data_IF_338031258727
#
_entry.id   IF_338031258727
#
_cell.length_a   1.000
_cell.length_b   1.000
_cell.length_c   1.000
_cell.angle_alpha   90.00
_cell.angle_beta   90.00
_cell.angle_gamma   90.00
#
_symmetry.space_group_name_H-M   'P 1'
#
loop_
_entity.id
_entity.type
_entity.pdbx_description
1 polymer ?
#
# COMPACT_ATOMS: atom_id res chain seq x y z
N UNK A 1 -13.32 -38.62 -9.21
CA UNK A 1 -13.80 -37.95 -9.26
C UNK A 1 -12.54 -36.37 -9.26
N UNK A 2 -12.42 -35.74 -10.57
CA UNK A 2 -11.62 -34.72 -10.53
C UNK A 2 -11.42 -34.02 -9.71
N UNK A 3 -10.24 -32.80 -9.71
CA UNK A 3 -9.87 -31.45 -9.77
C UNK A 3 -9.99 -31.55 -8.21
N UNK A 4 -8.40 -30.90 -7.49
CA UNK A 4 -8.30 -29.63 -8.12
C UNK A 4 -5.98 -29.75 -7.77
N UNK A 5 -5.00 -30.12 -8.93
CA UNK A 5 -3.90 -29.36 -8.54
C UNK A 5 -3.40 -27.61 -8.34
N UNK A 6 -4.71 -26.87 -7.52
CA UNK A 6 -4.60 -25.86 -8.21
C UNK A 6 -4.35 -24.76 -6.44
N UNK A 7 -3.99 -25.49 -5.54
CA UNK A 7 -3.44 -24.49 -4.11
C UNK A 7 -2.10 -23.63 -4.25
N UNK A 8 -1.18 -24.53 -4.70
CA UNK A 8 0.44 -23.83 -4.89
C UNK A 8 0.26 -22.70 -5.65
N UNK A 9 -0.09 -22.67 -6.73
CA UNK A 9 -0.23 -21.46 -7.96
C UNK A 9 -0.81 -20.00 -7.21
N UNK A 10 -2.63 -20.40 -6.75
CA UNK A 10 -2.66 -19.24 -5.96
C UNK A 10 -2.02 -18.47 -4.73
N UNK A 11 -1.33 -19.01 -3.72
CA UNK A 11 -0.44 -19.11 -2.65
C UNK A 11 0.58 -17.87 -3.55
N UNK A 12 1.54 -18.44 -4.61
CA UNK A 12 2.50 -17.81 -5.24
C UNK A 12 1.93 -16.64 -6.08
N UNK A 13 0.89 -16.54 -6.83
CA UNK A 13 0.44 -15.34 -7.32
C UNK A 13 -0.09 -14.48 -6.26
N UNK A 14 -0.61 -14.58 -5.11
CA UNK A 14 -0.87 -13.79 -3.42
C UNK A 14 0.59 -13.14 -3.57
N UNK A 15 1.30 -14.19 -3.61
CA UNK A 15 3.26 -13.61 -2.54
C UNK A 15 3.63 -12.75 -3.95
N UNK A 16 3.36 -12.84 -5.20
CA UNK A 16 3.84 -12.17 -5.84
C UNK A 16 3.19 -10.71 -6.16
N UNK A 17 2.66 -10.79 -6.25
CA UNK A 17 1.59 -9.70 -6.22
C UNK A 17 1.36 -8.83 -5.03
N UNK A 18 1.68 -9.41 -3.94
CA UNK A 18 2.10 -8.81 -2.69
C UNK A 18 3.62 -8.08 -3.11
N UNK A 19 4.70 -8.60 -3.75
CA UNK A 19 5.96 -8.21 -3.69
C UNK A 19 5.94 -7.49 -4.70
N UNK A 20 5.42 -7.43 -5.42
CA UNK A 20 4.98 -6.16 -6.75
C UNK A 20 4.68 -5.04 -5.85
N UNK A 21 3.26 -5.30 -5.30
CA UNK A 21 2.79 -3.85 -4.59
C UNK A 21 3.94 -3.33 -3.73
N UNK A 22 4.93 -3.82 -2.77
CA UNK A 22 5.88 -3.77 -2.22
C UNK A 22 6.96 -3.07 -2.83
N UNK A 23 7.61 -3.53 -3.71
CA UNK A 23 9.06 -3.01 -4.68
C UNK A 23 7.76 -1.97 -5.34
N UNK A 24 7.00 -1.99 -6.11
CA UNK A 24 6.35 -0.06 -6.98
C UNK A 24 6.37 0.32 -5.73
N UNK A 25 5.30 0.26 -4.31
CA UNK A 25 5.69 1.29 -3.45
C UNK A 25 6.70 2.29 -3.10
N UNK A 26 8.24 1.24 -3.35
CA UNK A 26 9.37 1.37 -2.77
C UNK A 26 9.68 2.39 -3.56
N UNK A 27 9.96 1.79 -5.15
CA UNK A 27 10.42 2.73 -5.97
C UNK A 27 9.87 3.79 -6.22
N UNK A 28 8.31 3.93 -6.16
CA UNK A 28 7.69 5.36 -6.15
C UNK A 28 7.67 6.53 -5.33
N UNK A 29 8.28 5.92 -3.82
CA UNK A 29 8.33 6.74 -2.86
C UNK A 29 9.89 7.13 -2.64
N UNK A 30 10.95 6.57 -3.42
CA UNK A 30 12.45 6.78 -3.14
C UNK A 30 12.91 7.81 -4.19
N UNK A 31 13.01 8.54 -4.00
CA UNK A 31 13.94 10.35 -4.92
C UNK A 31 14.82 9.21 -5.85
N UNK A 32 15.14 9.87 -7.16
CA UNK A 32 15.88 9.17 -8.05
C UNK A 32 17.15 10.24 -7.77
N UNK A 33 17.23 11.40 -7.34
CA UNK A 33 18.13 12.43 -7.00
C UNK A 33 18.49 12.75 -5.64
N UNK A 34 19.91 12.89 -5.08
CA UNK A 34 20.09 13.45 -3.71
C UNK A 34 19.15 14.58 -3.40
N UNK A 35 19.36 15.03 -1.70
CA UNK A 35 18.27 16.12 -1.51
C UNK A 35 19.27 17.59 -1.94
N UNK A 36 18.47 18.29 -2.07
CA UNK A 36 18.97 19.61 -2.64
C UNK A 36 19.21 20.26 -0.95
N UNK A 37 20.38 21.11 -1.23
CA UNK A 37 20.53 22.04 0.35
C UNK A 37 19.37 23.17 0.69
N UNK A 38 19.50 23.08 1.79
CA UNK A 38 18.37 23.79 2.19
C UNK A 38 18.59 25.32 1.50
N UNK A 39 19.53 26.36 1.15
CA UNK A 39 20.00 27.49 0.89
C UNK A 39 19.03 27.84 -0.34
N UNK A 40 18.97 26.57 -1.11
CA UNK A 40 18.11 26.58 -2.43
C UNK A 40 16.99 25.95 -2.25
N UNK A 41 16.45 25.92 -1.63
CA UNK A 41 14.79 25.75 -1.47
C UNK A 41 13.99 26.83 -1.31
N UNK A 42 12.68 26.60 -2.06
CA UNK A 42 11.79 27.76 -1.52
C UNK A 42 11.91 28.16 -0.20
N UNK A 43 11.91 29.47 -0.16
CA UNK A 43 12.05 30.35 1.21
C UNK A 43 11.22 29.96 2.34
N UNK A 44 9.93 29.60 1.94
CA UNK A 44 8.85 29.11 2.94
C UNK A 44 8.62 28.17 3.30
N UNK A 45 9.66 27.13 3.45
CA UNK A 45 9.75 25.70 3.90
C UNK A 45 8.44 25.57 4.77
N UNK A 46 7.45 24.73 4.19
CA UNK A 46 6.12 24.25 4.74
C UNK A 46 6.41 23.15 5.78
N UNK A 47 5.75 22.75 6.94
CA UNK A 47 6.10 21.84 7.57
C UNK A 47 6.19 20.59 7.01
N UNK A 48 5.63 20.00 6.25
CA UNK A 48 5.20 18.88 5.17
C UNK A 48 6.72 19.01 4.36
N UNK A 49 7.52 20.41 3.75
CA UNK A 49 9.04 19.62 3.10
C UNK A 49 10.09 19.81 4.05
N UNK A 50 9.90 19.83 5.83
CA UNK A 50 10.36 19.73 6.38
C UNK A 50 10.71 17.60 6.49
N UNK A 51 9.02 17.23 6.66
CA UNK A 51 9.31 16.15 6.84
C UNK A 51 8.93 15.32 5.78
N UNK A 52 8.77 15.54 4.75
CA UNK A 52 8.60 14.74 3.90
C UNK A 52 9.57 13.93 3.18
N UNK A 53 10.81 13.37 3.70
CA UNK A 53 11.67 12.53 3.72
C UNK A 53 11.21 11.89 4.74
N UNK A 54 11.08 12.04 5.70
CA UNK A 54 10.58 11.22 7.41
C UNK A 54 9.03 10.64 6.96
N UNK A 55 8.14 10.95 6.20
CA UNK A 55 7.19 10.53 5.17
C UNK A 55 6.72 9.41 4.38
N UNK A 56 8.28 9.92 3.68
CA UNK A 56 8.21 8.75 2.50
C UNK A 56 9.19 7.42 3.45
N UNK A 57 10.12 7.85 4.06
CA UNK A 57 10.50 6.52 4.82
C UNK A 57 9.36 5.70 5.89
N UNK A 58 9.12 6.32 6.62
CA UNK A 58 7.89 5.89 7.55
C UNK A 58 6.52 4.92 6.52
N UNK A 59 6.22 5.49 5.45
CA UNK A 59 5.43 4.75 4.16
C UNK A 59 5.75 3.58 4.05
N UNK A 60 7.51 3.68 3.23
CA UNK A 60 8.02 2.53 3.00
C UNK A 60 7.86 1.71 3.88
N UNK A 61 8.76 2.02 4.84
CA UNK A 61 8.83 0.98 6.35
C UNK A 61 7.24 0.20 6.09
N UNK A 62 6.48 1.23 6.68
CA UNK A 62 4.95 0.53 7.13
C UNK A 62 4.51 -0.13 6.04
N UNK A 63 4.59 -0.49 4.51
CA UNK A 63 4.21 -0.87 3.68
C UNK A 63 5.03 -2.15 3.75
N UNK A 64 6.12 -2.15 3.41
CA UNK A 64 6.95 -3.38 3.62
C UNK A 64 6.72 -4.50 4.98
N UNK A 65 6.76 -3.56 6.09
CA UNK A 65 5.85 -4.22 7.27
C UNK A 65 4.77 -5.05 7.51
N UNK A 66 3.50 -3.91 6.59
CA UNK A 66 2.78 -4.76 6.11
C UNK A 66 2.43 -6.05 4.86
N UNK A 67 3.61 -5.85 4.43
CA UNK A 67 3.72 -7.61 2.73
C UNK A 67 4.03 -8.48 3.47
N UNK A 68 5.34 -7.79 4.41
CA UNK A 68 6.42 -9.09 4.93
C UNK A 68 5.47 -9.78 6.01
N UNK A 69 4.36 -9.34 6.73
CA UNK A 69 3.52 -9.99 7.19
C UNK A 69 2.72 -10.58 6.96
N UNK A 70 1.89 -10.19 5.95
CA UNK A 70 0.95 -10.81 5.15
C UNK A 70 1.67 -11.97 4.32
N UNK A 71 2.78 -12.08 3.46
CA UNK A 71 3.25 -13.16 3.19
C UNK A 71 3.73 -14.53 4.30
N UNK A 72 4.34 -13.94 5.28
CA UNK A 72 4.67 -14.66 6.57
C UNK A 72 3.30 -15.17 7.14
N UNK A 73 1.71 -14.29 7.43
CA UNK A 73 0.89 -15.19 7.17
C UNK A 73 0.20 -16.02 6.51
N UNK A 74 0.34 -16.00 4.92
CA UNK A 74 0.03 -16.64 4.08
C UNK A 74 0.33 -17.71 3.78
N UNK A 75 2.00 -18.03 4.12
CA UNK A 75 3.08 -18.77 4.08
C UNK A 75 2.20 -19.92 5.12
N UNK A 76 1.91 -19.43 6.83
CA UNK A 76 1.64 -20.48 7.17
C UNK A 76 0.36 -20.94 7.43
N UNK A 77 -0.44 -19.87 6.71
CA UNK A 77 -2.03 -20.76 6.44
C UNK A 77 -1.66 -21.86 5.66
N UNK A 78 -1.05 -21.54 4.38
CA UNK A 78 -0.96 -22.85 3.60
C UNK A 78 -0.06 -23.93 4.02
N UNK A 79 0.30 -23.74 4.57
CA UNK A 79 1.72 -24.76 5.40
C UNK A 79 0.81 -25.75 6.78
N UNK A 80 -0.66 -24.88 6.99
CA UNK A 80 -1.32 -25.44 8.08
C UNK A 80 -2.38 -26.41 7.25
N UNK A 81 -2.83 -26.02 6.47
CA UNK A 81 -4.39 -26.03 5.52
C UNK A 81 -3.56 -27.37 4.34
N UNK A 82 -2.23 -27.60 3.72
CA UNK A 82 -1.63 -28.88 3.16
C UNK A 82 -0.01 -29.35 4.46
N UNK A 83 -0.44 -30.16 5.26
CA UNK A 83 1.01 -30.65 6.21
C UNK A 83 1.35 -30.97 4.57
N UNK A 84 2.88 -31.44 5.60
CA UNK A 84 3.85 -32.33 4.82
C UNK A 84 2.94 -33.98 4.58
N UNK A 85 3.28 -34.68 3.66
CA UNK A 85 3.02 -36.45 3.13
C UNK A 85 3.49 -37.14 4.95
N UNK A 86 4.61 -36.31 5.22
CA UNK A 86 5.30 -36.97 6.22
C UNK A 86 4.48 -37.12 8.07
N UNK A 87 3.84 -35.78 7.83
CA UNK A 87 3.10 -35.78 9.02
C UNK A 87 1.62 -36.17 9.21
N UNK A 88 1.20 -36.28 8.10
CA UNK A 88 -0.08 -36.84 8.06
C UNK A 88 -0.44 -38.50 9.07
N UNK A 89 1.00 -38.88 8.42
CA UNK A 89 1.45 -40.71 9.03
C UNK A 89 1.51 -40.32 10.65
N UNK A 90 2.39 -39.80 11.46
CA UNK A 90 2.20 -39.48 12.70
C UNK A 90 0.52 -38.91 13.18
N UNK A 91 0.14 -38.61 13.10
CA UNK A 91 -1.19 -38.00 14.04
C UNK A 91 -2.31 -39.14 13.43
N UNK A 92 -2.35 -39.68 12.61
CA UNK A 92 -3.30 -41.16 12.55
C UNK A 92 -3.01 -42.03 13.26
N UNK A 93 -1.73 -42.14 13.80
CA UNK A 93 -1.36 -43.01 14.31
C UNK A 93 -0.97 -43.08 15.78
N UNK A 94 -1.68 -41.84 16.31
CA UNK A 94 -1.79 -41.65 17.73
C UNK A 94 -2.60 -41.10 18.67
N UNK A 95 -3.79 -40.88 17.69
CA UNK A 95 -5.16 -40.22 17.98
C UNK A 95 -6.00 -41.19 18.51
N UNK A 96 -5.72 -41.10 19.75
CA UNK A 96 -6.91 -42.02 21.07
C UNK A 96 -8.18 -40.83 21.01
N UNK A 97 -8.41 -39.66 20.25
CA UNK A 97 -9.30 -38.51 20.16
C UNK A 97 -10.77 -38.94 20.07
N UNK A 98 -11.50 -38.92 20.67
CA UNK A 98 -13.01 -38.70 20.79
C UNK A 98 -13.78 -38.51 19.42
N UNK A 99 -14.53 -39.29 18.85
CA UNK A 99 -15.06 -38.78 17.49
C UNK A 99 -15.46 -37.18 17.32
N UNK A 100 -16.23 -37.38 18.29
CA UNK A 100 -16.71 -35.55 18.13
C UNK A 100 -16.34 -34.59 18.15
N UNK A 101 -15.01 -34.66 19.14
CA UNK A 101 -13.57 -33.70 18.90
C UNK A 101 -12.83 -33.71 17.36
N UNK A 102 -12.81 -35.05 16.57
CA UNK A 102 -12.25 -35.38 15.23
C UNK A 102 -13.25 -34.25 14.53
N UNK A 103 -14.69 -34.61 14.95
CA UNK A 103 -15.20 -33.59 14.24
C UNK A 103 -15.41 -32.01 14.16
N UNK A 104 -15.05 -31.75 15.32
CA UNK A 104 -14.91 -30.56 15.47
C UNK A 104 -13.51 -29.89 15.17
N UNK A 105 -12.56 -30.78 14.70
CA UNK A 105 -10.95 -30.44 14.48
C UNK A 105 -11.37 -30.32 12.56
N UNK A 106 -12.00 -31.48 12.63
CA UNK A 106 -12.32 -31.68 10.58
C UNK A 106 -12.78 -30.91 10.11
N UNK A 107 -14.05 -30.42 10.63
CA UNK A 107 -14.76 -29.38 10.56
C UNK A 107 -14.31 -27.87 10.60
N UNK A 108 -13.48 -27.48 11.59
CA UNK A 108 -12.49 -26.84 11.63
C UNK A 108 -11.26 -26.55 10.29
N UNK A 109 -10.88 -28.13 10.15
CA UNK A 109 -9.73 -27.83 9.09
C UNK A 109 -10.20 -27.60 7.33
N UNK A 110 -11.94 -27.89 7.36
CA UNK A 110 -12.23 -28.30 6.05
C UNK A 110 -12.34 -26.35 5.30
N UNK A 111 -12.77 -25.68 6.31
CA UNK A 111 -12.66 -24.53 5.94
C UNK A 111 -11.55 -23.82 5.04
N UNK A 112 -11.50 -23.17 3.97
CA UNK A 112 -10.07 -22.84 2.74
C UNK A 112 -9.85 -21.40 4.17
N UNK A 113 -8.31 -20.77 3.99
CA UNK A 113 -8.20 -19.99 5.22
C UNK A 113 -8.78 -18.69 4.16
N UNK A 114 -8.90 -17.44 4.48
CA UNK A 114 -9.66 -16.44 4.06
C UNK A 114 -8.56 -15.68 3.56
N UNK A 115 -6.90 -15.95 4.23
CA UNK A 115 -5.51 -15.15 3.73
C UNK A 115 -4.75 -15.93 2.09
N UNK A 116 -5.86 -17.44 1.90
CA UNK A 116 -4.86 -17.55 0.80
C UNK A 116 -6.06 -16.97 -0.48
N UNK A 117 -7.09 -16.62 -0.26
CA UNK A 117 -8.31 -15.62 -1.33
C UNK A 117 -7.30 -13.87 -1.46
N UNK A 118 -7.48 -13.70 -3.01
CA UNK A 118 -7.08 -12.69 -3.74
C UNK A 118 -9.10 -12.02 -3.91
N UNK A 119 -8.63 -11.00 -2.89
CA UNK A 119 -10.15 -10.04 -2.81
C UNK A 119 -9.96 -9.30 -3.80
N UNK A 120 -11.58 -8.93 -4.46
CA UNK A 120 -11.38 -7.74 -5.78
C UNK A 120 -11.08 -6.39 -5.33
N UNK A 121 -10.77 -5.94 -3.92
CA UNK A 121 -10.24 -5.13 -2.89
C UNK A 121 -9.04 -4.91 -3.23
N UNK A 122 -8.07 -6.19 -3.11
CA UNK A 122 -6.80 -6.63 -3.06
C UNK A 122 -5.99 -6.25 -4.48
N UNK A 123 -6.67 -6.81 -5.41
CA UNK A 123 -5.82 -6.61 -7.01
C UNK A 123 -6.17 -5.14 -7.24
N UNK A 124 -7.36 -4.51 -6.72
CA UNK A 124 -7.47 -3.25 -6.98
C UNK A 124 -6.14 -2.36 -6.38
N UNK A 125 -6.27 -2.38 -5.55
CA UNK A 125 -4.78 -1.65 -4.49
C UNK A 125 -3.57 -2.52 -5.01
N UNK A 126 -3.51 -3.95 -5.56
CA UNK A 126 -1.84 -3.64 -6.27
C UNK A 126 -2.10 -3.09 -7.55
N UNK A 127 -2.75 -3.18 -8.37
CA UNK A 127 -2.96 -2.74 -9.31
C UNK A 127 -2.90 -0.97 -9.79
N UNK A 128 -3.23 0.10 -8.76
CA UNK A 128 -3.30 1.12 -8.37
C UNK A 128 -1.82 1.32 -7.54
N UNK A 129 -1.27 0.45 -7.31
CA UNK A 129 0.34 0.81 -6.46
C UNK A 129 1.00 0.31 -7.58
N UNK A 130 0.86 -0.41 -8.45
CA UNK A 130 1.88 -0.61 -9.60
C UNK A 130 1.58 0.28 -10.47
N UNK A 131 0.38 0.94 -10.98
CA UNK A 131 -0.01 2.16 -12.17
C UNK A 131 0.36 3.06 -11.58
N UNK A 132 0.34 3.77 -10.14
CA UNK A 132 1.11 5.14 -9.35
C UNK A 132 2.33 5.21 -9.26
N UNK A 133 3.24 3.81 -9.93
CA UNK A 133 4.56 3.78 -9.77
C UNK A 133 5.05 4.02 -11.28
N UNK A 134 4.44 3.60 -12.07
CA UNK A 134 4.71 4.03 -13.56
C UNK A 134 4.97 5.00 -13.90
N UNK A 135 3.72 5.91 -13.34
CA UNK A 135 3.27 7.11 -13.50
C UNK A 135 5.22 8.09 -12.78
N UNK A 136 4.85 7.57 -11.84
CA UNK A 136 5.93 8.45 -11.53
C UNK A 136 7.51 7.74 -11.64
N UNK A 137 7.86 6.92 -11.99
CA UNK A 137 9.23 6.13 -12.56
C UNK A 137 9.00 7.24 -14.32
N UNK A 138 8.14 7.23 -14.86
CA UNK A 138 8.03 8.18 -15.98
C UNK A 138 8.37 9.40 -15.81
N UNK A 139 7.52 9.98 -14.56
CA UNK A 139 7.87 11.59 -14.43
C UNK A 139 9.41 11.59 -13.92
N UNK A 140 10.31 10.94 -13.37
CA UNK A 140 11.75 10.44 -12.44
C UNK A 140 12.32 10.70 -13.87
N UNK A 141 12.31 10.02 -14.93
CA UNK A 141 12.85 10.14 -16.15
C UNK A 141 12.68 10.75 -17.22
N UNK A 142 11.11 11.88 -16.92
CA UNK A 142 11.37 13.20 -17.90
C UNK A 142 11.68 13.96 -17.43
N UNK A 143 11.89 14.40 -15.88
CA UNK A 143 12.31 15.41 -15.18
C UNK A 143 13.96 15.12 -15.05
N UNK A 144 14.14 14.36 -15.14
CA UNK A 144 15.39 13.71 -14.39
C UNK A 144 16.06 14.22 -13.62
N UNK A 145 17.13 15.09 -13.77
CA UNK A 145 17.80 16.20 -12.35
C UNK A 145 16.76 16.98 -11.74
N UNK A 146 16.06 17.22 -12.94
CA UNK A 146 14.72 18.68 -12.56
C UNK A 146 14.36 18.47 -11.04
N UNK A 147 14.21 16.67 -11.12
CA UNK A 147 13.10 15.58 -10.06
C UNK A 147 13.65 15.81 -8.88
N UNK A 148 12.98 16.50 -7.85
CA UNK A 148 12.94 16.78 -6.01
C UNK A 148 11.74 16.71 -5.66
N UNK A 149 12.00 16.14 -4.43
CA UNK A 149 11.01 16.28 -3.35
C UNK A 149 10.47 17.72 -2.68
N UNK A 150 12.26 18.18 -2.68
CA UNK A 150 11.74 19.08 -2.50
C UNK A 150 11.48 20.69 -3.45
N UNK A 151 10.40 21.69 -2.92
CA UNK A 151 9.91 22.68 -4.47
C UNK A 151 11.21 23.59 -4.23
N UNK A 152 12.00 23.69 -5.21
CA UNK A 152 13.06 24.28 -6.23
C UNK A 152 13.29 24.49 -7.22
N UNK A 153 13.55 26.15 -7.30
CA UNK A 153 13.58 26.73 -8.80
C UNK A 153 14.93 26.63 -8.96
N UNK A 154 15.75 25.48 -9.80
CA UNK A 154 17.29 25.21 -10.23
C UNK A 154 17.50 26.51 -11.29
N UNK A 155 18.59 27.37 -11.05
CA UNK A 155 19.06 28.32 -12.18
C UNK A 155 19.23 27.10 -13.18
N UNK A 156 18.45 27.56 -14.22
CA UNK A 156 18.53 26.71 -15.74
C UNK A 156 17.73 25.74 -15.77
N UNK A 157 16.76 25.90 -15.02
CA UNK A 157 15.48 24.94 -14.50
C UNK A 157 14.82 24.95 -16.20
N UNK A 158 14.58 24.27 -17.23
CA UNK A 158 13.55 24.24 -17.98
C UNK A 158 12.39 23.73 -17.57
N UNK A 159 11.03 24.34 -18.27
CA UNK A 159 9.95 23.56 -17.93
C UNK A 159 9.62 22.36 -18.60
N UNK A 160 9.39 21.26 -17.98
CA UNK A 160 8.64 20.08 -18.81
C UNK A 160 7.36 20.16 -19.30
N UNK A 161 7.93 19.82 -20.57
CA UNK A 161 6.61 20.13 -21.37
C UNK A 161 5.89 18.50 -21.98
N UNK A 162 7.03 17.50 -22.15
CA UNK A 162 6.99 16.62 -23.12
C UNK A 162 6.60 15.37 -22.29
N UNK A 163 6.13 14.08 -22.24
CA UNK A 163 6.15 12.93 -21.61
C UNK A 163 4.67 13.47 -20.82
N UNK A 164 4.74 12.74 -19.80
CA UNK A 164 3.50 13.07 -18.90
C UNK A 164 2.93 14.14 -18.69
N UNK A 165 4.01 15.35 -18.93
CA UNK A 165 3.75 16.34 -18.60
C UNK A 165 3.27 17.51 -19.42
N UNK A 166 3.22 16.39 -21.08
CA UNK A 166 2.02 16.74 -21.84
C UNK A 166 0.34 16.48 -22.02
N UNK A 167 0.14 15.61 -20.70
CA UNK A 167 -1.08 15.31 -20.71
C UNK A 167 -2.13 15.99 -19.40
N UNK A 168 -1.17 16.39 -17.86
CA UNK A 168 -1.17 16.81 -17.24
C UNK A 168 -0.20 17.00 -16.73
N UNK A 169 -0.23 18.68 -15.73
CA UNK A 169 0.92 19.34 -15.27
C UNK A 169 1.20 18.83 -14.04
N UNK A 170 0.92 18.01 -12.99
CA UNK A 170 1.10 17.52 -12.30
C UNK A 170 1.15 16.09 -11.85
N UNK A 171 1.74 14.84 -13.30
CA UNK A 171 1.50 13.50 -13.39
C UNK A 171 2.09 12.55 -11.85
N UNK A 172 3.03 13.12 -11.46
CA UNK A 172 3.80 12.66 -10.65
C UNK A 172 2.98 12.28 -9.21
N UNK A 173 2.25 13.79 -9.24
CA UNK A 173 0.92 13.63 -7.76
C UNK A 173 0.09 12.68 -8.14
N UNK A 174 -0.31 12.50 -8.96
CA UNK A 174 -1.60 11.16 -9.19
C UNK A 174 -0.70 10.01 -9.17
N UNK A 175 0.31 9.80 -9.59
CA UNK A 175 1.13 8.73 -8.84
C UNK A 175 1.45 8.64 -7.59
N UNK A 176 1.73 9.51 -6.88
CA UNK A 176 1.30 9.63 -5.57
C UNK A 176 0.30 9.00 -4.36
N UNK A 177 -0.82 9.79 -5.15
CA UNK A 177 -1.57 9.41 -5.01
C UNK A 177 -2.47 7.50 -5.06
N UNK A 178 -2.60 7.44 -6.20
CA UNK A 178 -2.52 5.50 -6.46
C UNK A 178 -1.55 5.17 -5.78
N UNK A 179 -0.79 5.20 -5.50
CA UNK A 179 0.55 4.38 -4.81
C UNK A 179 0.35 4.65 -3.40
N UNK A 180 -0.49 5.84 -2.51
CA UNK A 180 -0.62 5.58 -0.90
C UNK A 180 -1.86 5.04 -1.05
N UNK A 181 -3.11 5.14 -1.69
CA UNK A 181 -4.55 4.91 -1.36
C UNK A 181 -4.75 3.37 -2.19
N UNK A 182 -3.79 2.89 -2.75
CA UNK A 182 -3.45 1.76 -3.50
C UNK A 182 -2.59 0.41 -2.04
N UNK A 183 -1.83 1.10 -1.70
CA UNK A 183 -1.06 0.57 -0.86
C UNK A 183 -2.11 0.27 0.80
N UNK A 184 -3.08 1.43 1.08
CA UNK A 184 -3.76 1.37 1.95
C UNK A 184 -5.09 0.28 1.40
N UNK A 185 -5.95 0.66 0.58
CA UNK A 185 -6.35 -0.80 -0.12
C UNK A 185 -6.31 -2.35 0.04
N UNK A 186 -4.71 -2.23 -0.22
CA UNK A 186 -4.00 -3.41 -0.33
C UNK A 186 -3.98 -4.19 1.22
N UNK A 187 -4.05 -3.26 2.34
CA UNK A 187 -3.58 -3.54 3.48
C UNK A 187 -5.07 -3.53 4.36
N UNK A 188 -6.22 -3.07 3.50
CA UNK A 188 -7.57 -3.37 4.02
C UNK A 188 -8.36 -4.10 3.50
N UNK A 189 -7.78 -5.05 2.43
CA UNK A 189 -8.15 -5.92 1.39
C UNK A 189 -8.70 -7.34 2.63
N UNK A 190 -9.88 -7.28 2.17
CA UNK A 190 -10.46 -8.85 2.41
C UNK A 190 -9.38 -10.19 2.35
N UNK A 191 -9.06 -10.97 3.17
CA UNK A 191 -7.94 -11.76 2.78
C UNK A 191 -6.41 -11.33 2.94
N UNK A 192 -6.07 -10.24 3.44
CA UNK A 192 -4.95 -9.99 4.20
C UNK A 192 -4.90 -9.76 5.74
N UNK A 193 -3.85 -10.20 6.38
CA UNK A 193 -3.27 -10.50 7.66
C UNK A 193 -3.77 -9.22 8.32
N UNK A 194 -4.08 -7.83 7.86
CA UNK A 194 -4.31 -6.42 8.79
C UNK A 194 -6.14 -6.77 8.78
N UNK A 195 -6.52 -7.40 7.90
CA UNK A 195 -7.96 -6.98 7.39
C UNK A 195 -8.83 -8.48 8.66
N UNK A 196 -8.34 -9.54 8.61
CA UNK A 196 -8.34 -10.46 9.09
C UNK A 196 -7.85 -10.32 10.27
N UNK A 197 -7.36 -10.29 11.09
CA UNK A 197 -6.81 -9.90 12.84
C UNK A 197 -7.31 -8.56 12.83
N UNK A 198 -7.59 -7.43 12.44
CA UNK A 198 -7.71 -6.51 12.90
C UNK A 198 -9.27 -5.89 12.79
N UNK A 199 -9.49 -5.69 10.84
CA UNK A 199 -10.26 -4.84 10.39
C UNK A 199 -12.00 -5.98 11.00
N UNK A 200 -12.36 -7.19 10.57
CA UNK A 200 -13.05 -7.99 10.78
C UNK A 200 -13.56 -8.59 11.64
N UNK A 201 -12.74 -8.40 13.09
CA UNK A 201 -13.25 -8.38 14.62
C UNK A 201 -13.54 -6.94 14.67
N UNK A 202 -12.94 -5.79 14.46
CA UNK A 202 -13.39 -4.49 14.62
C UNK A 202 -14.87 -4.35 14.63
N UNK A 203 -15.06 -4.70 12.40
CA UNK A 203 -16.21 -4.18 12.42
C UNK A 203 -17.03 -5.31 13.25
N UNK A 204 -17.20 -6.64 13.45
CA UNK A 204 -17.95 -7.66 13.89
C UNK A 204 -18.20 -7.21 15.31
N UNK A 205 -17.47 -6.24 16.01
CA UNK A 205 -17.96 -5.66 17.42
C UNK A 205 -19.04 -4.79 17.55
N UNK A 206 -19.26 -4.08 16.23
CA UNK A 206 -20.00 -2.94 16.14
C UNK A 206 -21.46 -3.65 15.63
N UNK A 207 -21.20 -4.75 14.88
CA UNK A 207 -22.34 -5.53 14.48
C UNK A 207 -23.59 -6.02 15.66
N UNK A 208 -24.22 -6.08 16.25
CA UNK A 208 -24.94 -6.74 17.14
C UNK A 208 -25.41 -8.17 17.25
N UNK A 209 -24.19 -8.69 16.84
CA UNK A 209 -24.37 -10.26 16.25
C UNK A 209 -23.42 -10.62 17.10
N UNK A 210 -23.58 -11.10 18.96
CA UNK A 210 -23.17 -11.86 19.33
C UNK A 210 -23.26 -13.23 19.32
N UNK A 211 -22.85 -13.61 17.73
CA UNK A 211 -22.91 -15.61 17.96
C UNK A 211 -21.32 -15.61 17.83
N UNK A 212 -20.50 -16.25 18.91
CA UNK A 212 -19.49 -17.38 18.84
C UNK A 212 -19.02 -17.78 17.78
N UNK A 213 -18.08 -17.44 17.43
CA UNK A 213 -16.61 -18.35 16.40
C UNK A 213 -15.44 -17.78 16.76
N UNK A 214 -14.58 -18.43 17.33
CA UNK A 214 -13.17 -18.82 17.54
C UNK A 214 -13.03 -17.91 16.06
N UNK A 215 -12.08 -16.76 16.62
CA UNK A 215 -10.79 -16.08 15.51
C UNK A 215 -10.02 -17.09 15.11
N UNK A 216 -10.12 -17.88 14.40
CA UNK A 216 -8.72 -19.02 14.01
C UNK A 216 -7.70 -17.99 13.45
N UNK A 217 -7.47 -16.73 13.51
CA UNK A 217 -6.92 -15.78 13.23
C UNK A 217 -5.79 -15.25 14.00
N UNK A 218 -6.84 -14.95 15.53
CA UNK A 218 -6.08 -14.07 16.26
C UNK A 218 -5.96 -15.12 17.19
N UNK A 219 -4.55 -15.68 17.90
CA UNK A 219 -3.81 -16.42 18.27
C UNK A 219 -4.08 -15.47 20.07
N UNK A 220 -5.10 -16.75 20.19
CA UNK A 220 -5.37 -16.74 22.09
C UNK A 220 -4.23 -16.63 22.84
N UNK A 221 -4.36 -15.28 23.81
CA UNK A 221 -2.89 -15.41 24.46
C UNK A 221 -3.04 -13.82 25.23
N UNK A 222 -2.60 -14.20 26.25
CA UNK A 222 -2.60 -12.68 27.02
C UNK A 222 -1.81 -11.40 26.13
N UNK A 223 -1.06 -11.90 25.68
CA UNK A 223 -0.66 -10.63 24.40
C UNK A 223 -1.90 -9.96 23.46
N UNK A 224 -2.72 -10.77 23.79
CA UNK A 224 -4.01 -10.72 22.37
C UNK A 224 -4.29 -8.97 22.70
N UNK A 225 -4.62 -8.34 23.74
CA UNK A 225 -5.29 -7.04 23.91
C UNK A 225 -3.96 -5.81 23.85
N UNK A 226 -2.95 -5.89 24.19
CA UNK A 226 -1.74 -5.72 23.76
C UNK A 226 -1.40 -5.52 22.51
N UNK A 227 -1.34 -6.22 21.40
CA UNK A 227 -0.81 -7.07 20.47
C UNK A 227 -2.47 -5.59 19.29
N UNK A 228 -3.27 -5.63 19.25
CA UNK A 228 -4.40 -5.08 19.37
C UNK A 228 -4.49 -3.43 19.02
N UNK A 229 -3.80 -3.18 20.47
CA UNK A 229 -3.88 -1.88 20.86
C UNK A 229 -2.53 -1.12 19.71
N UNK A 230 -1.54 -2.52 19.50
CA UNK A 230 -0.43 -1.49 18.41
C UNK A 230 -0.90 -1.84 16.74
N UNK A 231 -1.77 -2.76 16.93
CA UNK A 231 -2.20 -2.62 15.24
C UNK A 231 -3.34 -1.41 15.10
N UNK A 232 -4.19 -0.91 16.03
CA UNK A 232 -4.85 -0.04 15.86
C UNK A 232 -4.02 1.13 16.16
N UNK A 233 -2.65 1.66 16.97
CA UNK A 233 -2.26 2.95 16.76
C UNK A 233 -1.12 2.58 15.17
N UNK A 234 -0.73 1.58 15.02
CA UNK A 234 -0.19 1.74 13.77
C UNK A 234 -1.49 2.02 12.31
N UNK A 235 -2.60 1.11 12.69
CA UNK A 235 -3.68 1.59 11.23
C UNK A 235 -3.85 3.19 11.32
N UNK A 236 -4.38 3.54 13.11
CA UNK A 236 -4.09 5.12 13.34
C UNK A 236 -3.04 6.16 12.63
N UNK A 237 -2.24 6.11 12.78
CA UNK A 237 -0.54 6.65 12.61
C UNK A 237 -0.96 6.16 10.96
N UNK A 238 -1.06 5.54 10.32
CA UNK A 238 -1.04 5.28 8.86
C UNK A 238 -2.48 6.00 8.34
N UNK A 239 -3.55 5.92 8.68
CA UNK A 239 -4.55 6.38 8.35
C UNK A 239 -4.25 8.73 8.38
N UNK A 240 -4.03 8.72 9.44
CA UNK A 240 -3.46 10.34 9.53
C UNK A 240 -2.34 10.79 8.92
N UNK A 241 -1.67 10.02 8.65
CA UNK A 241 -0.09 10.38 7.84
C UNK A 241 -0.42 10.40 6.52
N UNK A 242 -1.45 9.31 5.97
CA UNK A 242 -1.63 9.13 4.29
C UNK A 242 -3.05 10.14 4.61
N UNK A 243 -3.49 10.42 5.11
CA UNK A 243 -4.77 12.00 5.08
C UNK A 243 -4.21 12.96 4.94
N UNK A 244 -2.96 13.68 5.71
CA UNK A 244 -1.95 14.65 5.14
C UNK A 244 -0.97 14.24 4.72
N UNK A 245 -0.58 13.51 4.00
CA UNK A 245 0.10 13.48 2.68
C UNK A 245 -0.62 14.01 1.52
N UNK A 246 -2.01 13.23 1.33
CA UNK A 246 -2.99 13.79 0.35
C UNK A 246 -3.07 15.56 0.30
N UNK A 247 -3.91 15.71 1.88
CA UNK A 247 -3.99 17.01 1.66
C UNK A 247 -2.92 18.06 1.27
N UNK A 248 -1.71 17.79 1.92
CA UNK A 248 -0.01 18.62 1.54
C UNK A 248 0.63 18.40 0.59
N UNK A 249 0.11 17.26 -0.84
CA UNK A 249 0.41 16.98 -1.98
C UNK A 249 -0.70 18.32 -2.57
N UNK A 250 -1.77 18.25 -2.23
CA UNK A 250 -2.84 19.20 -2.68
C UNK A 250 -2.27 20.50 -3.14
N UNK A 251 -1.99 21.01 -1.40
CA UNK A 251 -1.82 22.55 -1.86
C UNK A 251 -0.33 22.55 -1.86
N UNK A 252 0.52 21.96 -2.16
CA UNK A 252 1.97 21.69 -3.17
C UNK A 252 1.73 21.80 -4.35
N UNK A 253 0.64 20.89 -5.32
CA UNK A 253 0.41 21.93 -6.57
C UNK A 253 0.02 23.17 -6.56
N UNK A 254 -0.64 23.31 -6.02
CA UNK A 254 -1.36 24.99 -6.20
C UNK A 254 0.28 26.33 -6.00
N UNK A 255 0.93 25.55 -5.07
CA UNK A 255 1.97 26.41 -5.05
C UNK A 255 3.22 26.42 -5.98
N UNK A 256 3.51 24.69 -6.23
CA UNK A 256 4.21 24.83 -7.53
C UNK A 256 3.50 25.60 -8.69
N UNK A 257 2.65 25.65 -9.00
CA UNK A 257 2.01 26.45 -10.33
C UNK A 257 2.27 27.65 -10.10
N UNK A 258 2.45 27.99 -8.71
CA UNK A 258 2.33 29.84 -8.43
C UNK A 258 4.04 29.80 -8.61
N UNK A 259 4.67 29.25 -8.16
CA UNK A 259 6.15 29.25 -8.51
C UNK A 259 6.48 29.45 -9.71
N UNK A 260 6.18 28.36 -10.72
CA UNK A 260 6.51 27.98 -11.79
C UNK A 260 5.99 29.56 -12.63
N UNK A 261 4.36 29.82 -12.47
CA UNK A 261 3.97 31.01 -12.99
C UNK A 261 4.98 32.22 -12.66
N UNK A 262 5.43 32.54 -11.97
CA UNK A 262 6.52 33.62 -11.49
C UNK A 262 7.66 33.52 -12.16
N UNK A 263 8.38 32.64 -12.30
CA UNK A 263 9.72 32.15 -12.99
C UNK A 263 9.35 32.46 -13.97
N UNK A 264 8.21 31.48 -14.86
CA UNK A 264 8.84 31.21 -16.59
C UNK A 264 7.41 32.10 -17.22
N UNK A 265 6.50 32.66 -16.18
CA UNK A 265 5.68 34.37 -17.06
C UNK A 265 5.07 33.73 -18.24
N UNK A 266 5.29 33.94 -19.36
CA UNK A 266 4.45 33.69 -20.52
C UNK A 266 4.95 32.50 -21.40
N UNK A 267 5.97 31.52 -20.96
CA UNK A 267 5.84 30.53 -21.14
C UNK A 267 5.42 29.43 -20.55
N UNK A 268 5.07 29.47 -19.47
CA UNK A 268 4.31 28.57 -18.47
C UNK A 268 2.63 29.51 -18.91
N UNK A 269 2.40 30.82 -19.20
CA UNK A 269 0.97 30.36 -19.72
C UNK A 269 0.71 29.74 -20.92
N UNK A 270 1.08 29.94 -21.91
CA UNK A 270 1.06 29.08 -22.90
C UNK A 270 1.07 27.63 -22.98
N UNK A 271 1.72 27.33 -21.58
CA UNK A 271 1.78 25.36 -21.30
C UNK A 271 0.65 25.26 -20.53
N UNK A 272 0.16 26.39 -20.00
CA UNK A 272 -1.02 26.00 -19.10
C UNK A 272 -2.41 25.95 -20.06
N UNK A 273 -2.24 26.80 -21.22
CA UNK A 273 -2.99 26.72 -21.96
C UNK A 273 -3.67 25.66 -22.48
N UNK A 274 -2.33 25.24 -22.98
CA UNK A 274 -2.45 23.33 -23.64
C UNK A 274 -2.99 22.34 -22.81
N UNK A 275 -2.26 22.52 -21.63
CA UNK A 275 -2.29 21.64 -20.51
C UNK A 275 -3.13 22.19 -19.78
N UNK A 276 -4.83 21.64 -19.69
CA UNK A 276 -5.62 22.33 -18.94
C UNK A 276 -5.68 22.13 -17.61
N UNK A 277 -5.53 20.65 -17.43
CA UNK A 277 -5.10 19.54 -16.19
C UNK A 277 -4.51 19.98 -15.16
N UNK A 278 -4.50 19.56 -13.86
CA UNK A 278 -3.76 19.41 -13.53
C UNK A 278 -3.25 18.43 -12.77
N UNK A 279 -4.05 17.55 -12.81
CA UNK A 279 -3.88 16.04 -12.20
C UNK A 279 -4.41 14.70 -12.65
N UNK A 280 -5.76 14.96 -13.12
CA UNK A 280 -6.17 13.23 -14.16
C UNK A 280 -7.07 14.73 -15.37
N UNK A 281 -7.46 13.79 -16.81
CA UNK A 281 -8.15 14.46 -17.63
C UNK A 281 -9.36 15.10 -16.57
N UNK A 282 -10.21 16.02 -16.74
CA UNK A 282 -11.26 16.55 -15.89
C UNK A 282 -11.22 17.00 -14.80
N UNK A 283 -9.99 16.90 -13.83
CA UNK A 283 -9.59 17.26 -12.52
C UNK A 283 -8.32 18.54 -12.97
N UNK A 284 -8.90 19.96 -12.07
CA UNK A 284 -8.38 21.03 -11.96
C UNK A 284 -7.25 21.17 -10.64
#
# INVERSE_FOLDING_TARGET
MHLGALPTSSVGIKIGLLLAAGISSHLSLSPPNPPIPKKQCLRSQTFFERCVRWVTFCSKAMVWMTILTDIYATLNSYSVEYPPSDEISSVSANASIPRNLLNLTTITITRPSPLLNLSPLFIIGVFSVVLGAIIRLWCFKTLGDCFTFELTIRPGHTLATSGPYSIVRHPSYTGIYLTLLGASAVGLAPGTYLHETFINPLLRTFSLSSYDTLTRWSIPGPLHPFRQAIIAVLVVFWSLKVSYALRSTHRRMEVEDSELRKVFGETWEAYARRVKWRLLPGVF
#
